data_IF_607277624544
#
_entry.id   IF_607277624544
#
_cell.length_a   1.000
_cell.length_b   1.000
_cell.length_c   1.000
_cell.angle_alpha   90.00
_cell.angle_beta   90.00
_cell.angle_gamma   90.00
#
_symmetry.space_group_name_H-M   'P 1'
#
loop_
_entity.id
_entity.type
_entity.pdbx_description
1 polymer ?
#
# COMPACT_ATOMS: atom_id res chain seq x y z
N UNK A 1 -5.05 10.17 24.82
CA UNK A 1 -4.90 9.60 23.13
C UNK A 1 -6.32 9.50 23.06
N UNK A 2 -6.24 10.48 21.95
CA UNK A 2 -7.80 10.66 21.34
C UNK A 2 -8.17 9.72 20.26
N UNK A 3 -8.99 8.86 19.89
CA UNK A 3 -8.93 7.77 18.84
C UNK A 3 -9.79 7.82 17.91
N UNK A 4 -10.11 7.00 16.73
CA UNK A 4 -10.94 6.80 15.73
C UNK A 4 -11.56 5.83 14.78
N UNK A 5 -12.83 5.48 14.55
CA UNK A 5 -12.77 4.87 14.09
C UNK A 5 -13.18 4.58 12.93
N UNK A 6 -12.55 3.27 11.76
CA UNK A 6 -13.28 3.68 10.34
C UNK A 6 -13.61 2.05 9.74
N UNK A 7 -14.47 2.22 8.78
CA UNK A 7 -14.62 1.23 8.30
C UNK A 7 -14.43 1.16 6.38
N UNK A 8 -13.84 -0.10 6.09
CA UNK A 8 -13.61 0.08 4.55
C UNK A 8 -14.79 -0.26 3.78
N UNK A 9 -15.16 0.75 2.88
CA UNK A 9 -16.06 0.42 1.96
C UNK A 9 -15.54 -0.59 1.19
N UNK A 10 -16.56 -0.76 -0.27
CA UNK A 10 -16.55 -1.47 -1.28
C UNK A 10 -15.58 -0.99 -2.34
N UNK A 11 -15.47 0.68 -2.21
CA UNK A 11 -14.10 1.06 -3.38
C UNK A 11 -13.09 1.24 -2.82
N UNK A 12 -12.55 0.70 -0.93
CA UNK A 12 -10.80 0.15 -0.66
C UNK A 12 -11.27 1.69 -0.09
N UNK A 13 -12.36 2.47 0.25
CA UNK A 13 -12.11 3.89 1.22
C UNK A 13 -12.53 3.50 2.52
N UNK A 14 -11.69 3.93 3.95
CA UNK A 14 -11.80 4.33 4.93
C UNK A 14 -12.82 5.47 5.43
N UNK A 15 -13.87 4.77 5.88
CA UNK A 15 -15.13 5.75 6.68
C UNK A 15 -14.71 5.79 7.50
N UNK A 16 -15.25 7.27 8.47
CA UNK A 16 -14.90 7.46 9.74
C UNK A 16 -16.12 7.16 10.20
N UNK A 17 -16.63 6.80 11.46
CA UNK A 17 -17.96 6.32 11.73
C UNK A 17 -18.41 7.89 12.17
N UNK A 18 -19.27 8.03 12.51
CA UNK A 18 -20.09 9.83 12.53
C UNK A 18 -20.32 10.55 11.87
N UNK A 19 -19.14 10.87 10.62
CA UNK A 19 -19.13 11.31 9.87
C UNK A 19 -20.00 11.41 8.60
N UNK A 20 -20.50 12.53 8.03
CA UNK A 20 -21.71 12.59 6.64
C UNK A 20 -20.66 12.69 5.63
N UNK A 21 -20.98 11.20 4.64
CA UNK A 21 -20.71 11.24 3.74
C UNK A 21 -21.16 10.97 2.19
N UNK A 22 -20.65 12.11 1.22
CA UNK A 22 -21.90 12.34 -0.19
C UNK A 22 -22.53 10.64 -0.59
N UNK A 23 -21.37 9.74 -0.43
CA UNK A 23 -22.11 8.42 -1.17
C UNK A 23 -22.79 7.36 -0.12
N UNK A 24 -22.61 7.70 1.46
CA UNK A 24 -22.47 6.22 2.47
C UNK A 24 -23.67 7.34 3.43
N UNK A 25 -24.63 6.71 3.85
CA UNK A 25 -25.29 7.12 5.30
C UNK A 25 -24.96 7.24 5.98
N UNK A 26 -24.94 8.06 7.22
CA UNK A 26 -24.36 8.51 8.47
C UNK A 26 -24.40 7.35 9.51
N UNK A 27 -23.39 6.75 10.07
CA UNK A 27 -24.09 6.17 11.48
C UNK A 27 -24.60 6.26 12.23
N UNK A 28 -25.47 5.63 12.76
CA UNK A 28 -26.07 6.23 14.21
C UNK A 28 -24.93 5.90 15.41
N UNK A 29 -23.54 5.73 15.29
CA UNK A 29 -22.81 6.10 16.09
C UNK A 29 -21.66 6.54 15.66
N UNK A 30 -20.92 7.11 16.69
CA UNK A 30 -19.73 8.06 16.24
C UNK A 30 -18.27 7.53 16.61
N UNK A 31 -17.47 7.66 16.03
CA UNK A 31 -15.93 7.67 17.11
C UNK A 31 -15.66 7.63 18.05
N UNK A 32 -16.26 8.45 18.99
CA UNK A 32 -16.03 8.80 20.44
C UNK A 32 -16.89 7.72 21.27
N UNK A 33 -18.43 7.61 20.66
CA UNK A 33 -19.08 6.65 21.43
C UNK A 33 -18.27 4.82 20.98
N UNK A 34 -17.94 4.64 20.19
CA UNK A 34 -17.05 3.38 19.85
C UNK A 34 -15.73 3.61 20.58
N UNK A 35 -15.38 4.24 20.91
CA UNK A 35 -13.52 4.52 21.31
C UNK A 35 -13.91 4.23 22.84
N UNK A 36 -15.11 4.95 23.57
CA UNK A 36 -15.90 4.67 25.13
C UNK A 36 -16.30 3.12 25.05
N UNK A 37 -16.89 2.67 24.49
CA UNK A 37 -17.47 0.76 24.43
C UNK A 37 -16.16 0.23 24.33
N UNK A 38 -15.20 0.24 23.27
CA UNK A 38 -14.10 -0.49 23.07
C UNK A 38 -13.02 -0.39 24.17
N UNK A 39 -13.06 0.77 25.10
CA UNK A 39 -12.29 0.59 26.18
C UNK A 39 -12.79 0.17 27.01
N UNK A 40 -14.42 0.37 27.56
CA UNK A 40 -14.91 -0.61 28.74
C UNK A 40 -14.70 -2.05 28.22
N UNK A 41 -14.99 -2.40 27.25
CA UNK A 41 -14.96 -3.94 26.99
C UNK A 41 -14.49 -4.00 25.26
N UNK A 42 -12.87 -4.79 25.30
CA UNK A 42 -12.53 -4.99 24.00
C UNK A 42 -12.99 -6.09 23.09
N UNK A 43 -13.60 -6.81 24.11
CA UNK A 43 -14.64 -7.82 23.12
C UNK A 43 -15.95 -7.81 23.34
N UNK A 44 -16.46 -6.93 23.04
CA UNK A 44 -17.91 -6.34 23.33
C UNK A 44 -18.11 -6.25 21.30
N UNK A 45 -19.75 -6.38 21.57
CA UNK A 45 -20.12 -5.96 20.02
C UNK A 45 -21.47 -5.03 20.45
N UNK A 46 -21.45 -4.28 19.47
CA UNK A 46 -22.28 -3.06 19.63
C UNK A 46 -22.83 -3.24 18.54
N UNK A 47 -23.85 -2.40 18.30
CA UNK A 47 -25.12 -2.78 17.35
C UNK A 47 -25.36 -1.26 16.41
N UNK A 48 -25.32 -0.92 15.75
CA UNK A 48 -25.99 0.31 15.38
C UNK A 48 -26.68 0.42 13.70
N UNK A 49 -27.33 1.42 13.44
CA UNK A 49 -28.13 1.68 12.24
C UNK A 49 -27.32 2.74 10.95
N UNK A 50 -27.15 2.59 10.28
CA UNK A 50 -26.75 3.51 8.78
C UNK A 50 -28.06 3.76 7.82
N UNK A 51 -28.50 4.50 7.86
CA UNK A 51 -29.58 4.64 6.81
C UNK A 51 -30.77 3.84 7.45
N UNK A 52 -31.33 2.46 6.59
CA UNK A 52 -32.39 1.72 7.05
C UNK A 52 -31.50 0.90 7.46
N UNK A 53 -30.05 0.19 6.67
CA UNK A 53 -29.23 -1.09 7.47
C UNK A 53 -29.20 -1.11 8.50
N UNK A 54 -29.10 -2.47 9.50
CA UNK A 54 -28.94 -2.68 10.64
C UNK A 54 -27.34 -3.43 10.83
N UNK A 55 -26.37 -2.80 11.91
CA UNK A 55 -25.13 -3.60 11.53
C UNK A 55 -24.83 -3.93 12.87
N UNK A 56 -23.68 -4.89 13.16
CA UNK A 56 -23.01 -5.05 14.21
C UNK A 56 -21.34 -4.91 14.13
N UNK A 57 -20.98 -4.22 14.66
CA UNK A 57 -19.31 -4.21 15.05
C UNK A 57 -18.85 -5.22 16.39
N UNK A 58 -17.88 -5.84 15.85
CA UNK A 58 -16.95 -7.02 16.65
C UNK A 58 -16.20 -6.81 16.88
N UNK A 59 -15.54 -6.04 18.27
CA UNK A 59 -14.10 -5.10 18.20
C UNK A 59 -13.56 -6.55 18.35
N UNK A 60 -13.09 -7.53 19.17
CA UNK A 60 -12.54 -8.86 19.00
C UNK A 60 -11.95 -9.06 18.03
N UNK A 61 -12.85 -9.06 16.44
CA UNK A 61 -12.39 -9.43 15.22
C UNK A 61 -12.35 -7.78 14.48
N UNK A 62 -12.46 -7.01 14.94
CA UNK A 62 -12.07 -5.67 14.25
C UNK A 62 -13.27 -5.88 12.59
N UNK A 63 -14.49 -6.03 13.30
CA UNK A 63 -15.03 -6.69 11.44
C UNK A 63 -16.38 -5.72 12.22
N UNK A 64 -17.42 -5.01 10.94
CA UNK A 64 -18.64 -4.62 10.81
C UNK A 64 -19.17 -6.15 10.00
N UNK A 65 -20.26 -6.45 10.44
CA UNK A 65 -21.37 -7.29 9.73
C UNK A 65 -22.98 -6.28 9.67
N UNK A 66 -22.81 -6.65 8.24
CA UNK A 66 -24.48 -6.23 7.78
C UNK A 66 -25.55 -7.52 8.79
N UNK A 67 -26.55 -7.16 9.13
CA UNK A 67 -27.38 -8.31 10.26
C UNK A 67 -28.21 -8.70 9.01
N UNK A 68 -28.80 -8.17 8.10
CA UNK A 68 -29.83 -8.65 6.97
C UNK A 68 -28.98 -9.47 5.76
N UNK A 69 -27.61 -8.93 5.39
CA UNK A 69 -27.04 -9.59 4.56
C UNK A 69 -25.79 -10.18 4.19
N UNK A 70 -25.44 -10.31 5.62
CA UNK A 70 -24.02 -10.95 6.45
C UNK A 70 -22.99 -10.73 5.78
N UNK A 71 -23.19 -9.36 5.23
CA UNK A 71 -21.49 -8.91 4.24
C UNK A 71 -20.93 -8.22 5.63
N UNK A 72 -19.73 -8.54 5.32
CA UNK A 72 -18.70 -8.44 6.44
C UNK A 72 -17.39 -7.07 5.85
N UNK A 73 -17.01 -6.13 6.82
CA UNK A 73 -16.17 -5.14 6.43
C UNK A 73 -15.47 -4.83 7.40
N UNK A 74 -13.75 -4.26 6.91
CA UNK A 74 -13.03 -4.55 8.31
C UNK A 74 -13.06 -2.88 8.81
N UNK A 75 -12.81 -2.97 10.13
CA UNK A 75 -13.13 -2.21 10.99
C UNK A 75 -11.55 -1.30 11.44
N UNK A 76 -10.89 -0.41 11.86
CA UNK A 76 -9.70 -0.17 12.35
C UNK A 76 -10.00 0.95 13.24
N UNK A 77 -9.52 1.07 14.40
CA UNK A 77 -9.07 1.98 15.35
C UNK A 77 -7.60 2.87 15.30
N UNK A 78 -7.95 4.18 14.93
CA UNK A 78 -6.42 4.61 14.72
C UNK A 78 -6.26 5.85 15.70
N UNK A 79 -5.10 6.55 15.80
CA UNK A 79 -5.02 7.54 16.81
C UNK A 79 -5.64 8.79 16.28
N UNK A 80 -6.40 9.50 16.78
CA UNK A 80 -6.03 10.94 16.25
C UNK A 80 -4.81 11.73 16.53
N UNK A 81 -3.94 12.27 15.15
CA UNK A 81 -2.86 13.20 15.94
C UNK A 81 -3.48 14.57 16.38
N UNK A 82 -2.48 15.05 17.71
CA UNK A 82 -2.99 16.04 18.00
C UNK A 82 -2.67 17.49 17.31
N UNK A 83 -3.47 18.15 17.00
CA UNK A 83 -3.06 19.55 16.37
C UNK A 83 -2.73 20.38 17.49
N UNK A 84 -1.16 20.71 17.01
CA UNK A 84 -0.69 21.57 17.79
C UNK A 84 -1.17 23.06 18.10
N UNK A 85 -2.10 23.31 19.10
CA UNK A 85 -2.34 24.56 19.60
C UNK A 85 -1.18 25.36 20.08
N UNK A 86 -0.93 26.73 19.51
CA UNK A 86 0.17 27.46 19.89
C UNK A 86 0.42 27.60 20.88
N UNK A 87 1.90 27.40 21.21
CA UNK A 87 2.72 28.01 22.75
C UNK A 87 4.04 27.77 22.53
N UNK A 88 5.08 28.77 22.69
CA UNK A 88 6.79 29.02 22.91
C UNK A 88 6.43 28.29 24.08
N UNK A 89 7.31 26.63 23.94
CA UNK A 89 9.11 27.42 24.77
C UNK A 89 9.68 26.31 24.64
N UNK A 90 11.04 26.22 24.84
CA UNK A 90 12.07 25.29 25.02
C UNK A 90 12.31 24.70 25.81
N UNK A 91 12.30 22.84 25.14
CA UNK A 91 13.34 22.21 25.45
C UNK A 91 14.03 20.78 24.85
N UNK A 92 14.78 20.24 24.97
CA UNK A 92 14.97 19.24 24.14
C UNK A 92 14.54 17.73 25.04
N UNK A 93 14.42 16.40 24.20
CA UNK A 93 13.95 15.19 25.30
C UNK A 93 12.90 14.84 25.81
N UNK A 94 11.91 14.76 24.54
CA UNK A 94 11.11 13.32 24.96
C UNK A 94 11.18 12.51 23.82
N UNK A 95 11.84 11.66 23.96
CA UNK A 95 11.68 10.39 23.02
C UNK A 95 10.35 10.19 22.19
N UNK A 96 9.85 10.71 21.95
CA UNK A 96 8.58 10.00 20.61
C UNK A 96 8.67 8.65 20.34
N UNK A 97 8.57 7.40 21.13
CA UNK A 97 8.28 6.31 20.81
C UNK A 97 6.64 6.02 20.43
N UNK A 98 6.30 6.91 18.96
CA UNK A 98 5.29 6.71 17.83
C UNK A 98 6.10 5.39 17.28
N UNK A 99 5.35 4.34 16.99
CA UNK A 99 6.08 3.57 15.93
C UNK A 99 6.22 3.83 14.65
N UNK A 100 7.50 4.21 14.57
CA UNK A 100 7.78 4.77 13.37
C UNK A 100 7.76 3.63 11.81
N UNK A 101 7.47 2.28 12.10
CA UNK A 101 7.39 1.11 11.24
C UNK A 101 6.23 0.72 11.48
N UNK A 102 5.45 -0.02 10.18
CA UNK A 102 4.04 -1.24 10.17
C UNK A 102 4.50 -1.59 11.19
N UNK A 103 3.44 -2.31 11.80
CA UNK A 103 3.11 -2.89 12.87
C UNK A 103 3.49 -4.68 12.56
N UNK A 104 2.84 -4.95 11.49
CA UNK A 104 3.26 -5.82 10.83
C UNK A 104 5.04 -6.80 10.66
N UNK A 105 6.07 -5.44 10.61
CA UNK A 105 7.40 -5.47 10.79
C UNK A 105 8.10 -6.54 11.98
N UNK A 106 8.90 -7.28 11.89
CA UNK A 106 9.62 -7.70 12.56
C UNK A 106 10.34 -6.69 13.39
N UNK A 107 10.45 -6.28 14.86
CA UNK A 107 10.85 -4.96 15.49
C UNK A 107 12.15 -5.56 15.87
N UNK A 108 12.78 -6.61 15.95
CA UNK A 108 13.95 -7.44 16.26
C UNK A 108 15.01 -7.77 15.03
N UNK A 109 14.41 -7.33 13.59
CA UNK A 109 15.13 -7.37 12.54
C UNK A 109 15.45 -5.73 12.17
N UNK A 110 14.83 -4.81 12.62
CA UNK A 110 15.50 -3.55 11.81
C UNK A 110 16.77 -3.01 11.91
N UNK A 111 17.54 -3.30 11.13
CA UNK A 111 18.91 -2.37 10.57
C UNK A 111 18.94 -1.41 10.92
N UNK A 112 19.86 -0.54 11.25
CA UNK A 112 19.93 0.94 11.54
C UNK A 112 20.55 1.34 10.16
N UNK A 113 21.47 0.47 9.44
CA UNK A 113 21.26 0.75 7.99
C UNK A 113 20.97 -0.05 7.03
N UNK A 114 20.45 -0.20 5.52
CA UNK A 114 19.89 -1.46 4.68
C UNK A 114 19.20 -1.95 4.99
N UNK A 115 18.98 -3.16 4.81
CA UNK A 115 18.01 -3.95 4.66
C UNK A 115 17.92 -5.37 5.52
N UNK A 116 16.87 -5.97 5.80
CA UNK A 116 16.35 -7.28 5.85
C UNK A 116 15.59 -7.95 5.20
N UNK A 117 15.57 -8.97 4.55
CA UNK A 117 14.89 -9.94 4.54
C UNK A 117 13.41 -10.61 5.10
N UNK A 118 12.95 -10.89 5.48
CA UNK A 118 12.33 -12.01 6.73
C UNK A 118 11.28 -13.07 5.45
N UNK A 119 11.37 -13.66 6.07
CA UNK A 119 10.67 -14.74 5.02
C UNK A 119 9.33 -15.03 5.97
N UNK A 120 8.00 -14.72 4.82
CA UNK A 120 7.11 -15.15 5.62
C UNK A 120 5.99 -16.42 5.46
N UNK A 121 5.58 -16.59 6.06
CA UNK A 121 4.85 -17.57 6.38
C UNK A 121 3.86 -18.14 5.33
N UNK A 122 3.38 -19.36 4.59
CA UNK A 122 2.21 -19.44 4.02
C UNK A 122 0.79 -19.13 4.13
N UNK A 123 0.16 -19.50 5.64
CA UNK A 123 -0.41 -19.34 6.25
C UNK A 123 -0.58 -17.93 6.79
N UNK A 124 0.12 -16.80 6.79
CA UNK A 124 0.14 -15.57 6.76
C UNK A 124 -0.63 -14.35 5.69
N UNK A 125 -1.51 -13.61 6.36
CA UNK A 125 -2.68 -13.10 5.89
C UNK A 125 -2.06 -12.03 4.82
N UNK A 126 -0.52 -11.83 5.03
CA UNK A 126 0.22 -10.80 4.18
C UNK A 126 0.43 -11.92 2.90
N UNK A 127 1.01 -12.89 3.08
CA UNK A 127 1.21 -14.24 1.66
C UNK A 127 -0.02 -14.26 0.96
N UNK A 128 -0.94 -14.02 2.05
CA UNK A 128 -2.36 -14.39 1.18
C UNK A 128 -3.21 -13.54 0.55
N UNK A 129 -2.51 -12.62 0.48
CA UNK A 129 -2.51 -11.03 -0.39
C UNK A 129 -2.39 -11.21 -1.58
N UNK A 130 -0.54 -11.50 -1.19
CA UNK A 130 0.37 -11.12 -2.62
C UNK A 130 0.07 -12.25 -3.43
N UNK A 131 -0.30 -13.69 -3.15
CA UNK A 131 -0.68 -14.78 -3.64
C UNK A 131 -2.08 -14.29 -4.68
N UNK A 132 -3.12 -14.05 -4.15
CA UNK A 132 -4.00 -13.53 -4.63
C UNK A 132 -3.65 -12.43 -5.66
N UNK A 133 -2.98 -11.61 -5.78
CA UNK A 133 -2.91 -10.72 -6.76
C UNK A 133 -1.89 -11.14 -8.15
N UNK A 134 -1.02 -12.22 -7.24
CA UNK A 134 0.06 -12.90 -8.34
C UNK A 134 -0.73 -13.56 -9.45
N UNK A 135 -1.70 -14.22 -8.66
CA UNK A 135 -2.60 -16.48 -9.19
C UNK A 135 -3.53 -15.09 -9.92
N UNK A 136 -3.95 -14.06 -10.09
CA UNK A 136 -4.97 -13.35 -11.65
C UNK A 136 -4.35 -13.55 -12.67
N UNK A 137 -3.14 -13.60 -12.85
CA UNK A 137 -2.46 -13.61 -14.14
C UNK A 137 -1.35 -14.62 -13.95
N UNK A 138 -0.85 -15.30 -13.14
CA UNK A 138 0.21 -16.30 -13.61
C UNK A 138 -0.67 -17.35 -12.89
N UNK A 139 -1.03 -18.32 -13.43
CA UNK A 139 -2.16 -19.80 -12.85
C UNK A 139 -1.12 -20.48 -13.17
N UNK A 140 -0.28 -20.41 -13.82
CA UNK A 140 1.20 -22.24 -14.39
C UNK A 140 1.95 -21.87 -13.87
N UNK A 141 2.26 -20.85 -12.61
CA UNK A 141 3.55 -20.53 -11.65
C UNK A 141 3.16 -20.94 -10.14
N UNK A 142 3.97 -21.43 -9.34
CA UNK A 142 4.21 -22.12 -8.09
C UNK A 142 4.93 -20.55 -7.59
N UNK A 143 4.49 -20.06 -6.45
CA UNK A 143 5.66 -18.98 -5.13
C UNK A 143 6.07 -20.16 -4.50
N UNK A 144 7.35 -19.67 -4.97
CA UNK A 144 8.39 -20.70 -3.89
C UNK A 144 8.87 -20.13 -2.84
N UNK A 145 8.85 -19.02 -2.54
CA UNK A 145 9.38 -18.12 -1.80
C UNK A 145 8.75 -16.59 -1.39
N UNK A 146 7.99 -16.38 -0.49
CA UNK A 146 7.57 -14.67 -0.58
C UNK A 146 8.71 -14.13 0.55
N UNK A 147 9.59 -12.79 0.39
CA UNK A 147 10.25 -12.28 1.54
C UNK A 147 9.43 -10.53 1.74
N UNK A 148 9.10 -10.37 2.84
CA UNK A 148 9.56 -9.11 2.72
C UNK A 148 10.83 -8.43 2.69
N UNK A 149 10.78 -7.07 2.68
CA UNK A 149 11.97 -6.61 2.82
C UNK A 149 11.45 -5.49 3.66
N UNK A 150 12.34 -5.04 4.77
CA UNK A 150 12.49 -4.14 5.86
C UNK A 150 13.25 -3.60 5.99
N UNK A 151 13.51 -2.39 5.18
CA UNK A 151 14.82 -1.28 4.99
C UNK A 151 13.78 -0.03 5.55
N UNK A 152 14.15 0.29 6.90
CA UNK A 152 13.81 1.72 7.91
C UNK A 152 13.78 3.39 7.07
N UNK A 153 15.17 3.28 6.38
CA UNK A 153 15.38 4.61 5.64
C UNK A 153 14.56 4.67 4.32
N UNK A 154 14.31 3.32 3.59
CA UNK A 154 13.52 3.50 2.42
C UNK A 154 12.00 3.96 2.79
N UNK A 155 11.85 3.20 4.02
CA UNK A 155 10.22 3.26 4.95
C UNK A 155 10.05 4.99 4.92
N UNK A 156 10.87 5.67 5.54
CA UNK A 156 10.61 6.81 5.83
C UNK A 156 10.66 8.15 5.31
N UNK A 157 11.57 7.75 4.07
CA UNK A 157 11.33 8.26 3.09
C UNK A 157 9.82 8.04 2.71
N UNK A 158 9.45 6.95 2.44
CA UNK A 158 8.13 6.63 1.38
C UNK A 158 6.82 7.27 1.87
N UNK A 159 7.08 7.31 3.71
CA UNK A 159 6.00 7.51 4.41
C UNK A 159 6.17 9.32 4.57
N UNK A 160 7.28 9.99 4.90
CA UNK A 160 7.36 11.38 4.40
C UNK A 160 6.89 11.87 2.92
N UNK A 161 7.29 11.07 1.73
CA UNK A 161 6.48 11.69 0.80
C UNK A 161 5.35 11.66 0.72
N UNK A 162 4.63 10.58 0.98
CA UNK A 162 3.26 10.20 1.42
C UNK A 162 2.42 11.30 2.00
N UNK A 163 3.01 11.62 3.10
CA UNK A 163 2.75 12.98 3.55
C UNK A 163 2.99 14.13 3.02
N UNK A 164 3.92 14.48 2.26
CA UNK A 164 4.14 15.39 1.04
C UNK A 164 3.31 15.37 0.00
N UNK A 165 2.35 14.47 -0.10
CA UNK A 165 1.31 14.36 -1.40
C UNK A 165 -0.15 15.05 -0.98
N UNK A 166 -0.34 14.28 0.66
CA UNK A 166 -1.10 14.43 1.15
C UNK A 166 -1.87 16.51 1.15
N UNK A 167 -0.47 16.75 1.88
CA UNK A 167 -0.69 18.12 2.06
C UNK A 167 -0.75 19.38 0.72
N UNK A 168 -0.26 18.77 -0.41
CA UNK A 168 -0.14 19.36 -1.88
C UNK A 168 -1.40 18.85 -2.15
N UNK A 169 -2.16 18.32 -2.37
CA UNK A 169 -3.19 17.73 -2.93
C UNK A 169 -4.32 17.83 -1.88
N UNK A 170 -3.90 19.06 -0.82
CA UNK A 170 -5.18 19.20 0.41
C UNK A 170 -6.25 18.24 0.54
N UNK A 171 -5.63 16.79 0.50
CA UNK A 171 -5.98 15.26 0.33
C UNK A 171 -5.52 14.59 1.80
N UNK A 172 -6.93 14.32 2.28
CA UNK A 172 -6.86 12.91 3.56
C UNK A 172 -5.73 12.04 3.08
N UNK A 173 -5.93 11.57 1.63
CA UNK A 173 -5.13 10.19 1.04
C UNK A 173 -4.75 10.31 -0.16
N UNK A 174 -3.74 9.50 -0.20
CA UNK A 174 -2.83 9.32 -1.51
C UNK A 174 -3.41 8.07 -2.26
N UNK A 175 -3.76 7.63 -3.38
CA UNK A 175 -3.86 6.65 -4.19
C UNK A 175 -2.57 5.73 -4.33
N UNK A 176 -2.56 4.65 -3.49
CA UNK A 176 -1.44 3.66 -2.79
C UNK A 176 -1.75 2.35 -3.99
N UNK A 177 -0.85 1.63 -4.32
CA UNK A 177 -1.52 0.20 -4.87
C UNK A 177 0.00 -0.42 -4.79
N UNK A 178 -0.33 -1.78 -4.44
CA UNK A 178 0.56 -2.70 -5.09
C UNK A 178 0.57 -3.24 -6.12
N UNK A 179 1.96 -3.22 -7.02
CA UNK A 179 2.57 -3.49 -8.15
C UNK A 179 3.63 -4.46 -8.35
N UNK A 180 3.24 -5.10 -9.23
CA UNK A 180 4.30 -5.97 -9.80
C UNK A 180 5.49 -4.96 -10.50
N UNK A 181 6.91 -5.70 -10.06
CA UNK A 181 8.07 -5.18 -10.93
C UNK A 181 9.10 -6.57 -11.39
N UNK A 182 9.12 -6.89 -12.51
CA UNK A 182 10.28 -7.94 -13.02
C UNK A 182 11.39 -7.01 -13.50
N UNK A 183 12.61 -7.40 -12.78
CA UNK A 183 14.22 -7.25 -12.73
C UNK A 183 14.79 -8.55 -13.01
N UNK A 184 16.21 -8.00 -13.77
CA UNK A 184 17.27 -9.10 -13.48
C UNK A 184 18.27 -9.38 -12.09
N UNK A 185 18.11 -10.87 -11.47
CA UNK A 185 18.62 -10.71 -10.31
C UNK A 185 19.59 -10.39 -10.07
N UNK A 186 20.63 -9.56 -11.19
CA UNK A 186 22.03 -8.66 -10.70
C UNK A 186 21.14 -7.69 -9.63
N UNK A 187 20.08 -6.98 -10.08
CA UNK A 187 19.88 -5.84 -9.54
C UNK A 187 18.69 -5.55 -8.20
N UNK A 188 18.40 -7.10 -7.32
CA UNK A 188 17.92 -7.09 -6.78
C UNK A 188 18.20 -6.34 -5.58
N UNK A 189 19.74 -7.16 -4.77
CA UNK A 189 20.31 -6.48 -3.82
C UNK A 189 20.05 -4.98 -3.52
N UNK A 190 20.48 -4.19 -5.26
CA UNK A 190 20.98 -2.89 -5.09
C UNK A 190 19.16 -2.23 -4.82
N UNK A 191 17.92 -2.65 -5.33
CA UNK A 191 16.85 -2.28 -5.28
C UNK A 191 16.82 -2.05 -3.67
N UNK A 192 16.90 -3.64 -3.10
CA UNK A 192 16.51 -3.59 -1.81
C UNK A 192 17.45 -2.41 -0.52
N UNK A 193 18.23 -2.18 -1.08
CA UNK A 193 19.28 -1.02 -0.95
C UNK A 193 19.06 0.34 -0.90
N UNK A 194 18.73 0.58 -2.08
CA UNK A 194 19.11 1.96 -2.75
C UNK A 194 18.03 2.66 -3.13
N UNK A 195 16.74 1.46 -3.71
CA UNK A 195 15.71 1.89 -3.98
C UNK A 195 15.57 1.12 -5.70
N UNK A 196 14.59 1.91 -6.71
CA UNK A 196 14.82 1.81 -7.64
C UNK A 196 15.29 3.00 -8.77
N UNK A 197 15.75 2.62 -9.54
CA UNK A 197 16.48 3.89 -10.25
C UNK A 197 16.68 3.48 -11.77
N UNK A 198 15.65 3.92 -12.67
CA UNK A 198 15.27 4.04 -13.49
C UNK A 198 16.78 4.41 -14.27
N UNK A 199 17.29 5.33 -13.93
CA UNK A 199 18.97 5.76 -14.51
C UNK A 199 19.62 4.73 -14.61
N UNK A 200 19.68 3.31 -14.05
CA UNK A 200 20.47 2.10 -14.01
C UNK A 200 19.68 0.71 -14.68
N UNK A 201 18.31 0.65 -14.41
CA UNK A 201 17.67 -0.05 -14.99
C UNK A 201 17.18 0.57 -16.68
N UNK A 202 17.73 -0.03 -17.71
CA UNK A 202 18.25 0.17 -18.89
C UNK A 202 16.89 0.51 -19.79
N UNK A 203 16.87 1.68 -20.48
CA UNK A 203 15.46 2.24 -20.72
C UNK A 203 14.80 1.40 -22.08
N UNK A 204 14.33 0.13 -21.80
CA UNK A 204 13.52 -0.80 -22.96
C UNK A 204 12.64 -0.01 -22.73
N UNK A 205 12.00 0.27 -23.79
CA UNK A 205 10.32 0.69 -24.39
C UNK A 205 9.84 1.77 -23.36
N UNK A 206 10.46 3.20 -23.32
CA UNK A 206 9.86 4.12 -22.43
C UNK A 206 9.09 4.63 -23.39
N UNK A 207 7.62 4.21 -23.36
CA UNK A 207 6.59 4.60 -24.28
C UNK A 207 5.76 5.51 -23.76
N UNK A 208 5.47 5.55 -22.08
CA UNK A 208 4.67 6.08 -21.30
C UNK A 208 5.61 7.10 -20.52
N UNK A 209 7.00 7.33 -20.20
CA UNK A 209 7.85 8.30 -19.60
C UNK A 209 9.23 7.71 -19.29
N UNK A 210 10.56 8.29 -18.82
CA UNK A 210 11.42 8.13 -18.67
C UNK A 210 11.13 8.13 -17.33
N UNK A 211 10.80 6.93 -16.82
CA UNK A 211 10.47 6.79 -15.23
C UNK A 211 10.60 4.84 -14.53
N UNK A 212 10.34 4.75 -13.29
CA UNK A 212 10.56 3.69 -13.28
C UNK A 212 8.79 2.78 -13.46
N UNK A 213 8.70 1.54 -14.04
CA UNK A 213 7.95 1.37 -14.56
C UNK A 213 6.86 -0.30 -13.36
N UNK A 214 5.59 0.22 -13.02
CA UNK A 214 4.99 -0.85 -12.87
C UNK A 214 4.11 -1.45 -13.11
N UNK A 215 3.35 -2.89 -13.04
CA UNK A 215 2.32 -3.73 -13.81
C UNK A 215 1.28 -3.66 -12.74
N UNK A 216 0.32 -3.77 -12.77
CA UNK A 216 -1.03 -4.08 -12.20
C UNK A 216 -1.20 -5.61 -12.13
N UNK A 217 -0.63 -6.06 -13.27
CA UNK A 217 -0.57 -7.41 -13.67
C UNK A 217 0.45 -7.92 -13.73
N UNK A 218 1.18 -9.39 -12.53
CA UNK A 218 2.65 -9.83 -12.91
C UNK A 218 2.54 -10.90 -14.26
N UNK A 219 1.97 -11.30 -15.01
CA UNK A 219 2.16 -11.48 -16.06
C UNK A 219 2.95 -10.76 -17.21
N UNK A 220 2.57 -9.31 -17.08
CA UNK A 220 3.35 -8.13 -17.45
C UNK A 220 5.05 -8.15 -17.37
N UNK A 221 5.25 -8.05 -15.85
CA UNK A 221 5.96 -8.06 -15.28
C UNK A 221 6.69 -9.44 -15.20
N UNK A 222 6.48 -10.75 -15.84
CA UNK A 222 7.14 -11.56 -15.97
C UNK A 222 8.17 -11.37 -17.37
N UNK A 223 7.57 -10.76 -18.34
CA UNK A 223 8.68 -10.59 -19.60
C UNK A 223 9.81 -9.92 -19.11
N UNK A 224 9.97 -9.15 -18.05
CA UNK A 224 11.08 -8.54 -17.41
C UNK A 224 12.02 -9.23 -16.88
N UNK A 225 11.42 -10.29 -15.98
CA UNK A 225 12.52 -11.52 -15.55
C UNK A 225 13.46 -12.18 -16.42
N UNK A 226 14.75 -12.31 -15.79
CA UNK A 226 14.96 -13.75 -16.29
C UNK A 226 15.12 -15.03 -15.41
N UNK A 227 14.81 -15.96 -15.81
CA UNK A 227 14.94 -17.27 -15.03
C UNK A 227 16.58 -17.11 -14.34
N UNK A 228 16.79 -17.97 -13.32
CA UNK A 228 18.29 -18.82 -12.72
C UNK A 228 17.76 -20.03 -12.22
N UNK A 229 17.91 -21.02 -12.85
CA UNK A 229 18.03 -22.06 -12.69
C UNK A 229 16.50 -22.77 -12.81
N UNK A 230 15.55 -22.36 -13.50
CA UNK A 230 14.12 -22.26 -13.65
C UNK A 230 13.30 -21.46 -12.47
N UNK A 231 13.91 -20.96 -12.00
CA UNK A 231 13.16 -19.73 -10.96
C UNK A 231 13.08 -18.80 -11.08
N UNK A 232 12.14 -17.39 -11.09
CA UNK A 232 12.08 -15.99 -11.67
C UNK A 232 12.06 -15.22 -10.18
N UNK A 233 12.28 -14.16 -10.22
CA UNK A 233 12.22 -13.59 -9.24
C UNK A 233 11.40 -11.91 -9.26
N UNK A 234 10.68 -11.32 -9.00
CA UNK A 234 9.68 -10.06 -9.09
C UNK A 234 9.84 -9.16 -7.95
N UNK A 235 9.43 -8.12 -7.70
CA UNK A 235 9.18 -7.69 -6.86
C UNK A 235 7.49 -7.14 -6.88
N UNK A 236 7.45 -6.87 -5.77
CA UNK A 236 5.96 -6.49 -5.49
C UNK A 236 6.17 -4.96 -4.31
N UNK A 237 6.02 -4.30 -5.36
CA UNK A 237 5.86 -2.09 -4.45
C UNK A 237 5.18 -2.01 -3.90
N UNK A 238 5.09 -1.10 -3.28
CA UNK A 238 3.62 -0.11 -2.39
C UNK A 238 4.79 1.19 -2.95
N UNK A 239 3.39 1.68 -4.04
CA UNK A 239 3.49 2.76 -5.17
C UNK A 239 2.55 3.71 -4.67
N UNK A 240 3.10 5.24 -4.42
CA UNK A 240 2.03 6.58 -4.00
C UNK A 240 2.23 6.71 -5.80
N UNK A 241 0.56 6.02 -6.36
CA UNK A 241 0.46 6.41 -7.79
C UNK A 241 -0.32 8.03 -7.79
N UNK A 242 -0.68 8.45 -6.64
CA UNK A 242 -1.26 9.98 -6.63
C UNK A 242 -2.57 10.01 -7.52
N UNK A 243 -2.19 11.19 -8.43
CA UNK A 243 -3.35 11.64 -9.56
C UNK A 243 -2.45 11.21 -10.82
N UNK A 244 -2.63 10.52 -11.65
CA UNK A 244 -1.93 9.61 -12.54
C UNK A 244 -2.29 10.33 -13.83
N UNK A 245 -2.39 10.35 -15.49
CA UNK A 245 -2.49 10.25 -16.68
C UNK A 245 -1.59 9.58 -17.42
N UNK A 246 -2.50 10.04 -19.18
CA UNK A 246 -1.47 9.44 -19.71
C UNK A 246 -0.42 9.79 -20.08
N UNK A 247 0.49 8.45 -20.34
CA UNK A 247 2.13 8.68 -20.50
C UNK A 247 2.15 9.03 -21.88
N UNK A 248 3.74 9.94 -21.88
CA UNK A 248 4.01 9.80 -23.18
C UNK A 248 5.75 9.86 -23.19
N UNK A 249 6.02 9.16 -24.21
CA UNK A 249 7.52 8.57 -24.22
C UNK A 249 8.85 10.04 -23.81
N UNK A 250 8.39 11.02 -24.43
CA UNK A 250 9.33 11.93 -24.02
C UNK A 250 9.52 12.68 -22.24
N UNK A 251 8.22 12.04 -21.40
CA UNK A 251 8.26 12.94 -20.68
C UNK A 251 9.36 12.14 -19.55
N UNK A 252 9.86 13.38 -18.86
CA UNK A 252 11.32 13.15 -17.97
C UNK A 252 10.63 13.48 -16.61
N UNK A 253 9.44 13.83 -16.40
CA UNK A 253 8.55 14.11 -14.71
C UNK A 253 6.87 14.25 -15.84
N UNK A 254 6.30 14.15 -14.38
CA UNK A 254 4.60 13.80 -14.78
C UNK A 254 4.19 15.43 -15.48
N UNK A 255 3.57 15.68 -16.44
CA UNK A 255 2.83 16.77 -16.99
C UNK A 255 2.24 17.71 -16.28
N UNK A 256 2.02 19.05 -16.29
CA UNK A 256 1.14 19.58 -15.59
C UNK A 256 -0.61 19.61 -15.85
N UNK A 257 -0.67 19.59 -14.88
CA UNK A 257 -2.53 19.44 -14.59
C UNK A 257 -3.14 21.14 -15.08
N UNK A 258 -4.37 20.25 -16.11
CA UNK A 258 -5.16 21.63 -16.89
C UNK A 258 -5.47 22.91 -16.26
N UNK A 259 -5.60 22.00 -14.99
CA UNK A 259 -6.55 23.35 -14.20
C UNK A 259 -5.52 24.37 -13.42
N UNK A 260 -4.53 23.54 -13.20
CA UNK A 260 -3.70 24.34 -12.65
C UNK A 260 -2.06 24.24 -13.39
N UNK A 261 -1.11 25.09 -13.70
CA UNK A 261 0.12 24.67 -14.28
C UNK A 261 1.16 24.58 -13.23
N UNK A 262 1.02 25.28 -12.24
CA UNK A 262 2.10 25.17 -11.02
C UNK A 262 2.50 23.67 -10.46
N UNK A 263 1.19 22.93 -10.47
CA UNK A 263 0.58 21.28 -10.21
C UNK A 263 0.88 20.82 -11.01
N UNK A 264 2.02 19.27 -10.64
CA UNK A 264 2.14 18.30 -11.60
C UNK A 264 0.75 17.36 -11.20
N UNK A 265 1.12 16.23 -12.04
CA UNK A 265 0.21 14.87 -11.77
C UNK A 265 1.37 14.19 -11.33
N UNK A 266 0.65 13.38 -10.29
CA UNK A 266 2.01 12.33 -9.54
C UNK A 266 2.85 10.59 -10.08
N UNK A 267 2.55 10.78 -10.99
CA UNK A 267 2.32 9.41 -11.98
C UNK A 267 1.94 9.55 -13.22
N UNK A 268 2.59 8.79 -14.46
CA UNK A 268 1.75 8.67 -15.35
C UNK A 268 1.25 7.04 -16.09
N UNK A 269 0.38 6.90 -16.65
CA UNK A 269 -0.42 5.60 -17.05
C UNK A 269 -0.26 5.51 -18.38
N UNK A 270 -0.77 4.30 -18.91
CA UNK A 270 -0.74 3.32 -20.45
C UNK A 270 -2.28 3.97 -20.56
N UNK A 271 -3.15 3.91 -19.23
CA UNK A 271 -4.68 4.30 -20.07
C UNK A 271 -5.18 4.70 -18.43
N UNK A 272 -5.77 5.93 -18.45
CA UNK A 272 -6.26 6.96 -17.62
C UNK A 272 -7.94 6.41 -17.02
N UNK A 273 -8.55 5.28 -18.00
CA UNK A 273 -9.50 4.87 -17.59
C UNK A 273 -9.41 3.27 -16.89
N UNK A 274 -9.03 2.58 -17.07
CA UNK A 274 -7.75 1.00 -16.63
C UNK A 274 -6.74 1.03 -16.67
N UNK A 275 -5.77 1.64 -15.71
CA UNK A 275 -4.65 1.31 -16.01
C UNK A 275 -3.71 0.10 -15.73
N UNK A 276 -2.77 -0.61 -16.56
CA UNK A 276 -2.44 -1.39 -16.07
C UNK A 276 -0.52 -1.28 -16.17
N UNK A 277 -0.33 -0.08 -16.10
CA UNK A 277 0.85 0.78 -16.04
C UNK A 277 0.76 1.49 -15.82
N UNK A 278 1.77 1.72 -14.32
CA UNK A 278 2.37 3.31 -14.02
C UNK A 278 3.63 3.56 -14.01
N UNK A 279 4.46 4.56 -14.66
CA UNK A 279 5.42 5.15 -14.65
C UNK A 279 5.97 6.05 -13.02
N UNK A 280 6.29 6.07 -12.60
CA UNK A 280 6.89 6.89 -11.03
C UNK A 280 8.59 6.94 -11.67
N UNK A 281 8.40 8.68 -11.42
CA UNK A 281 9.61 9.50 -11.77
C UNK A 281 10.27 9.62 -10.65
N UNK A 282 9.84 9.69 -9.67
CA UNK A 282 10.58 9.73 -8.06
C UNK A 282 10.58 8.62 -7.38
N UNK A 283 11.93 8.11 -6.80
CA UNK A 283 11.94 7.30 -6.25
C UNK A 283 11.34 7.14 -5.00
N UNK A 284 11.46 8.04 -3.91
CA UNK A 284 10.49 8.01 -2.88
C UNK A 284 9.14 7.80 -2.85
N UNK A 285 8.25 7.78 -4.22
CA UNK A 285 7.23 7.05 -4.50
C UNK A 285 7.07 5.94 -4.10
N UNK A 286 8.04 5.14 -4.22
CA UNK A 286 8.08 3.52 -4.34
C UNK A 286 8.94 3.03 -2.72
N UNK A 287 8.16 2.10 -2.41
CA UNK A 287 8.76 1.33 -1.07
C UNK A 287 8.94 -0.08 -2.12
N UNK A 288 9.73 -0.73 -2.00
CA UNK A 288 9.81 -2.12 -2.46
C UNK A 288 9.92 -3.10 -1.62
N UNK A 289 8.38 -3.54 -1.70
CA UNK A 289 8.05 -4.20 -0.05
C UNK A 289 7.94 -5.37 -0.01
N UNK A 290 8.22 -6.72 -0.93
CA UNK A 290 8.62 -7.74 -0.82
C UNK A 290 8.75 -8.49 -2.20
N UNK A 291 9.66 -9.05 -2.29
CA UNK A 291 10.45 -9.97 -3.67
C UNK A 291 9.88 -11.47 -3.22
N UNK A 292 9.72 -11.93 -4.85
CA UNK A 292 8.73 -12.81 -4.73
C UNK A 292 9.32 -13.84 -5.73
N UNK A 293 9.55 -14.79 -5.27
CA UNK A 293 10.10 -16.01 -5.73
C UNK A 293 9.66 -17.25 -6.50
N UNK A 294 9.16 -17.60 -7.69
CA UNK A 294 8.59 -18.69 -7.89
C UNK A 294 8.98 -19.28 -9.30
N UNK A 295 8.19 -20.16 -9.74
CA UNK A 295 8.81 -20.84 -10.75
C UNK A 295 7.54 -21.49 -11.76
N UNK A 296 7.66 -22.24 -12.73
CA UNK A 296 6.66 -22.83 -13.40
C UNK A 296 6.44 -24.16 -12.68
N UNK A 297 4.58 -24.15 -12.80
CA UNK A 297 4.32 -25.57 -12.50
C UNK A 297 4.79 -26.76 -12.86
N UNK A 298 5.48 -27.94 -12.52
CA UNK A 298 5.56 -29.03 -12.97
C UNK A 298 4.32 -29.36 -12.84
N UNK A 299 3.82 -30.05 -14.16
CA UNK A 299 3.00 -31.26 -14.07
C UNK A 299 3.63 -32.60 -13.77
N UNK A 300 3.41 -32.85 -12.90
CA UNK A 300 3.81 -34.50 -12.18
C UNK A 300 3.26 -35.24 -13.50
N UNK A 301 3.70 -35.67 -14.77
CA UNK A 301 3.50 -36.20 -15.71
C UNK A 301 3.86 -38.12 -14.78
N UNK A 302 2.56 -38.49 -14.30
CA UNK A 302 2.55 -39.79 -14.09
C UNK A 302 3.23 -40.77 -15.06
N UNK A 303 4.31 -41.05 -15.42
CA UNK A 303 4.58 -42.13 -16.58
C UNK A 303 4.41 -43.09 -16.00
#
# INVERSE_FOLDING_TARGET
MEYSWYWLDDSEQWIEYGEEHPDHCSASVTSAFLENEYLADKNAVVFFWAGSQHYKINFADMVQTNLLFKTQRKVIRWPKHPLPEGGQDRSPNTTLSCSVYPPQWDQSALPDTGFKLIQLSFDSHEYGIIKRLFEKTMKDYCIIQLQRIQNPTLWELFQWQKEKMKKVNKSKWVDERLLFHGTNPSHVSAICEQNFDWRLCGTHGTMFGKGSYFARDASYSHEYCSARNGHYTMFVAQVLVGDFVQGNSKYCRPPARASNSNRLYDSCVDDPIDPSIFVIFEKQQIYPAYILKYSAETQCVVL
#
